data_IF_193995432680
#
_entry.id   IF_193995432680
#
_cell.length_a   1.000
_cell.length_b   1.000
_cell.length_c   1.000
_cell.angle_alpha   90.00
_cell.angle_beta   90.00
_cell.angle_gamma   90.00
#
_symmetry.space_group_name_H-M   'P 1'
#
loop_
_entity.id
_entity.type
_entity.pdbx_description
1 polymer ?
#
# COMPACT_ATOMS: atom_id res chain seq x y z
N UNK A 1 12.17 -8.93 -21.25
CA UNK A 1 11.56 -6.73 -20.63
C UNK A 1 10.91 -7.55 -19.16
N UNK A 2 11.19 -7.77 -17.94
CA UNK A 2 11.09 -8.12 -16.94
C UNK A 2 11.23 -7.09 -16.14
N UNK A 3 9.85 -6.13 -15.65
CA UNK A 3 9.83 -5.42 -14.67
C UNK A 3 9.79 -3.82 -14.73
N UNK A 4 8.83 -4.35 -15.56
CA UNK A 4 8.22 -2.48 -15.59
C UNK A 4 6.99 -2.33 -15.17
N UNK A 5 6.16 -3.14 -14.51
CA UNK A 5 4.63 -3.24 -14.07
C UNK A 5 4.89 -2.91 -13.17
N UNK A 6 3.45 -2.83 -12.19
CA UNK A 6 3.04 -2.37 -10.70
C UNK A 6 3.39 -3.42 -9.69
N UNK A 7 3.68 -4.16 -10.49
CA UNK A 7 3.08 -5.85 -9.47
C UNK A 7 2.16 -5.89 -8.68
N UNK A 8 1.61 -7.13 -8.59
CA UNK A 8 0.46 -7.91 -7.65
C UNK A 8 0.43 -7.00 -6.21
N UNK A 9 1.49 -7.56 -5.66
CA UNK A 9 1.46 -6.62 -4.15
C UNK A 9 1.23 -5.03 -4.40
N UNK A 10 1.61 -4.34 -4.88
CA UNK A 10 1.28 -2.95 -4.94
C UNK A 10 0.14 -2.82 -5.52
N UNK A 11 -0.84 -3.52 -6.30
CA UNK A 11 -1.62 -3.15 -6.86
C UNK A 11 -3.05 -3.76 -5.58
N UNK A 12 -2.58 -4.62 -4.81
CA UNK A 12 -3.48 -4.73 -4.11
C UNK A 12 -3.38 -3.74 -2.73
N UNK A 13 -2.47 -2.75 -2.20
CA UNK A 13 -2.43 -1.61 -1.91
C UNK A 13 -3.50 -0.42 -2.22
N UNK A 14 -3.19 -0.57 -3.84
CA UNK A 14 -4.01 0.72 -4.45
C UNK A 14 -5.66 0.20 -4.38
N UNK A 15 -5.83 -1.18 -4.18
CA UNK A 15 -7.38 -1.31 -4.76
C UNK A 15 -7.47 -1.07 -3.24
N UNK A 16 -7.47 -0.35 -2.29
CA UNK A 16 -7.88 0.24 -1.12
C UNK A 16 -8.17 1.88 -0.88
N UNK A 17 -7.45 2.66 -2.31
CA UNK A 17 -7.41 3.99 -2.20
C UNK A 17 -8.79 3.84 -3.08
N UNK A 18 -9.33 5.64 -2.75
CA UNK A 18 -10.95 6.11 -3.14
C UNK A 18 -10.38 6.86 -4.59
N UNK A 19 -9.15 6.96 -4.32
CA UNK A 19 -8.81 8.21 -5.23
C UNK A 19 -7.45 7.91 -5.87
N UNK A 20 -7.20 7.87 -7.00
CA UNK A 20 -5.65 7.72 -7.36
C UNK A 20 -5.14 8.78 -8.46
N UNK A 21 -4.01 9.02 -7.79
CA UNK A 21 -2.80 9.95 -8.32
C UNK A 21 -1.80 9.30 -9.14
N UNK A 22 -2.29 9.33 -10.93
CA UNK A 22 -0.92 8.97 -11.74
C UNK A 22 -0.12 9.86 -11.97
N UNK A 23 1.59 9.36 -11.35
CA UNK A 23 2.04 10.76 -11.50
C UNK A 23 2.99 10.10 -13.01
N UNK A 24 3.39 10.62 -13.67
CA UNK A 24 4.51 10.44 -14.88
C UNK A 24 5.56 11.79 -15.48
N UNK A 25 6.33 10.57 -15.53
CA UNK A 25 8.43 11.60 -15.57
C UNK A 25 7.33 12.02 -16.73
N UNK A 26 7.93 13.49 -16.77
CA UNK A 26 7.93 14.33 -18.07
C UNK A 26 9.15 14.75 -18.88
N UNK A 27 10.25 14.36 -17.83
CA UNK A 27 11.60 15.21 -18.32
C UNK A 27 12.27 14.19 -19.57
N UNK A 28 11.67 13.33 -20.61
CA UNK A 28 12.27 12.72 -21.46
C UNK A 28 13.65 12.31 -20.87
N UNK A 29 14.30 12.34 -20.37
CA UNK A 29 15.72 11.95 -19.98
C UNK A 29 16.34 10.85 -20.23
N UNK A 30 15.00 9.47 -19.73
CA UNK A 30 15.13 8.26 -20.27
C UNK A 30 14.97 7.88 -21.31
N UNK A 31 14.07 8.81 -22.30
CA UNK A 31 13.92 8.47 -23.77
C UNK A 31 12.54 7.63 -23.79
N UNK A 32 11.53 7.97 -22.78
CA UNK A 32 10.55 7.24 -22.72
C UNK A 32 9.47 7.92 -23.11
N UNK A 33 8.16 7.58 -23.82
CA UNK A 33 7.38 8.75 -24.06
C UNK A 33 5.76 8.78 -23.10
N UNK A 34 6.12 9.99 -22.57
CA UNK A 34 5.32 9.71 -21.22
C UNK A 34 3.42 9.60 -21.67
N UNK A 35 3.01 9.29 -22.65
CA UNK A 35 1.67 8.85 -23.56
C UNK A 35 1.65 7.85 -23.50
N UNK A 36 2.99 6.73 -23.65
CA UNK A 36 3.19 5.65 -23.71
C UNK A 36 3.32 4.93 -22.14
N UNK A 37 3.87 5.62 -21.53
CA UNK A 37 4.04 5.39 -20.00
C UNK A 37 2.52 5.38 -19.33
N UNK A 38 2.20 6.75 -19.42
CA UNK A 38 0.44 7.20 -18.96
C UNK A 38 -0.31 5.19 -19.28
N UNK A 39 -0.76 5.24 -20.41
CA UNK A 39 -1.20 3.70 -21.55
C UNK A 39 -1.02 2.94 -20.80
N UNK A 40 0.64 2.58 -20.57
CA UNK A 40 0.96 1.46 -20.13
C UNK A 40 0.82 1.00 -18.39
N UNK A 41 0.27 1.92 -17.69
CA UNK A 41 -0.07 1.83 -16.28
C UNK A 41 -1.68 2.00 -16.56
N UNK A 42 -2.48 2.88 -17.00
CA UNK A 42 -3.66 2.18 -16.97
C UNK A 42 -4.16 0.85 -17.67
N UNK A 43 -3.20 0.35 -18.64
CA UNK A 43 -3.87 -0.99 -19.05
C UNK A 43 -3.85 -2.08 -18.28
N UNK A 44 -2.83 -1.66 -17.40
CA UNK A 44 -2.19 -2.91 -16.08
C UNK A 44 -3.52 -2.59 -15.17
N UNK A 45 -3.13 -1.00 -14.94
CA UNK A 45 -4.91 -1.34 -13.92
C UNK A 45 -6.19 -1.74 -14.34
N UNK A 46 -6.54 -1.53 -15.59
CA UNK A 46 -7.85 -2.31 -15.96
C UNK A 46 -7.72 -3.71 -16.13
N UNK A 47 -6.57 -4.75 -16.47
CA UNK A 47 -5.76 -5.84 -16.60
C UNK A 47 -6.08 -6.38 -14.83
N UNK A 48 -5.30 -5.56 -13.83
CA UNK A 48 -5.87 -6.32 -12.84
C UNK A 48 -7.08 -6.33 -12.10
N UNK A 49 -7.82 -4.72 -12.27
CA UNK A 49 -9.27 -4.72 -11.65
C UNK A 49 -9.76 -3.67 -12.47
N UNK A 50 -11.26 -3.67 -13.74
CA UNK A 50 -11.97 -3.30 -14.13
C UNK A 50 -12.53 -1.95 -12.89
N UNK A 51 -12.72 -2.33 -11.86
CA UNK A 51 -13.80 -1.65 -10.87
C UNK A 51 -12.49 -0.81 -10.53
N UNK A 52 -11.18 -1.36 -9.89
CA UNK A 52 -10.25 -0.13 -9.77
C UNK A 52 -9.72 0.90 -10.75
N UNK A 53 -9.55 0.70 -11.99
CA UNK A 53 -9.69 1.26 -13.54
C UNK A 53 -10.31 2.11 -13.45
N UNK A 54 -11.75 2.20 -13.15
CA UNK A 54 -12.67 2.97 -12.85
C UNK A 54 -12.90 4.45 -12.18
N UNK A 55 -11.96 4.02 -11.08
CA UNK A 55 -11.73 5.40 -10.00
C UNK A 55 -11.14 6.65 -10.69
N UNK A 56 -11.86 7.53 -9.43
CA UNK A 56 -11.30 8.71 -10.27
C UNK A 56 -9.68 8.90 -9.79
N UNK A 57 -9.38 9.50 -11.04
CA UNK A 57 -7.89 9.32 -11.12
C UNK A 57 -7.55 11.00 -11.23
N UNK A 58 -6.49 11.22 -10.46
CA UNK A 58 -6.03 12.73 -11.09
C UNK A 58 -4.75 12.56 -11.88
N UNK A 59 -4.52 13.26 -12.59
CA UNK A 59 -2.84 12.91 -13.56
C UNK A 59 -1.97 14.29 -13.15
N UNK A 60 -0.72 13.97 -13.04
CA UNK A 60 0.32 14.82 -12.72
C UNK A 60 1.70 14.48 -13.79
N UNK A 61 1.80 15.52 -14.75
CA UNK A 61 3.23 15.59 -15.36
C UNK A 61 4.73 15.78 -14.09
N UNK A 62 5.62 14.96 -14.16
CA UNK A 62 6.35 15.75 -12.34
C UNK A 62 7.69 15.71 -13.34
N UNK A 63 8.53 16.38 -12.48
CA UNK A 63 10.17 17.26 -12.96
C UNK A 63 9.87 17.69 -14.47
N UNK A 64 8.66 18.62 -14.23
CA UNK A 64 8.79 19.62 -15.20
C UNK A 64 9.82 20.85 -15.48
N UNK A 65 10.22 20.94 -14.46
CA UNK A 65 11.47 21.67 -13.93
C UNK A 65 12.63 21.21 -14.78
N UNK A 66 12.93 20.36 -15.15
CA UNK A 66 14.31 19.96 -15.90
C UNK A 66 13.94 19.02 -17.38
N UNK A 67 12.40 19.56 -17.59
CA UNK A 67 12.06 18.77 -19.28
C UNK A 67 12.77 18.96 -20.16
N UNK A 68 13.34 18.38 -21.03
CA UNK A 68 14.17 18.82 -21.72
C UNK A 68 13.11 18.92 -22.86
N UNK A 69 12.26 18.28 -23.73
CA UNK A 69 11.17 19.05 -24.57
C UNK A 69 10.03 19.17 -24.12
N UNK A 70 9.60 20.59 -23.68
CA UNK A 70 7.90 20.83 -23.29
C UNK A 70 7.03 20.45 -24.44
N UNK A 71 7.46 19.64 -25.47
CA UNK A 71 5.76 19.40 -26.22
C UNK A 71 5.55 17.95 -25.31
N UNK A 72 6.55 16.81 -25.06
CA UNK A 72 6.40 15.69 -23.95
C UNK A 72 4.92 15.88 -23.21
N UNK A 73 5.78 17.31 -22.33
CA UNK A 73 4.50 17.60 -21.90
C UNK A 73 2.76 17.90 -21.79
N UNK A 74 3.13 18.80 -22.83
CA UNK A 74 1.64 19.30 -23.31
C UNK A 74 0.95 18.52 -24.33
N UNK A 75 1.85 17.05 -24.82
CA UNK A 75 1.40 16.02 -25.27
C UNK A 75 0.29 15.49 -24.15
N UNK A 76 0.87 14.46 -23.08
CA UNK A 76 0.71 14.25 -22.44
C UNK A 76 -0.74 14.49 -21.85
N UNK A 77 -0.79 15.87 -21.45
CA UNK A 77 -1.65 16.67 -20.93
C UNK A 77 -3.06 16.88 -21.88
N UNK A 78 -2.84 17.23 -23.20
CA UNK A 78 -3.65 17.04 -24.06
C UNK A 78 -4.29 16.17 -24.17
N UNK A 79 -3.80 15.03 -24.23
CA UNK A 79 -3.94 13.58 -24.05
C UNK A 79 -4.84 13.15 -22.96
N UNK A 80 -4.46 13.07 -21.59
CA UNK A 80 -5.17 13.22 -20.40
C UNK A 80 -6.53 14.28 -20.14
N UNK A 81 -6.68 15.33 -20.75
CA UNK A 81 -7.37 16.30 -21.05
C UNK A 81 -8.89 15.82 -22.06
N UNK A 82 -8.44 15.53 -23.04
CA UNK A 82 -9.27 14.47 -23.81
C UNK A 82 -10.13 13.51 -23.55
N UNK A 83 -9.65 12.64 -22.34
CA UNK A 83 -10.09 11.89 -21.89
C UNK A 83 -11.51 12.04 -20.67
N UNK A 84 -11.01 13.36 -20.25
CA UNK A 84 -11.83 14.21 -19.34
C UNK A 84 -11.73 13.98 -18.26
N UNK A 85 -9.76 13.66 -18.05
CA UNK A 85 -9.22 14.02 -16.39
C UNK A 85 -8.87 15.07 -16.42
N UNK A 86 -8.59 15.16 -14.89
CA UNK A 86 -7.65 16.69 -14.45
C UNK A 86 -6.26 15.89 -14.69
N UNK A 87 -5.59 17.45 -15.34
CA UNK A 87 -4.33 16.97 -15.38
C UNK A 87 -3.11 18.62 -14.37
N UNK A 88 -2.13 17.71 -13.62
CA UNK A 88 -1.29 18.94 -13.30
C UNK A 88 -0.08 19.10 -13.98
N UNK A 89 0.17 19.78 -13.54
CA UNK A 89 2.37 20.21 -14.17
C UNK A 89 3.23 20.07 -12.71
N UNK A 90 4.14 19.62 -11.86
CA UNK A 90 4.44 19.84 -11.29
C UNK A 90 6.05 18.95 -11.25
N UNK A 91 6.88 19.65 -10.22
CA UNK A 91 8.23 19.18 -9.79
C UNK A 91 8.28 19.01 -8.40
N UNK A 92 8.44 17.53 -7.72
CA UNK A 92 8.20 17.31 -6.41
C UNK A 92 9.55 17.71 -6.02
N UNK A 93 10.79 18.05 -6.75
CA UNK A 93 11.95 18.17 -6.36
C UNK A 93 12.03 19.86 -6.03
N UNK A 94 11.30 20.57 -6.68
CA UNK A 94 11.30 22.45 -6.02
C UNK A 94 9.70 22.69 -5.31
N UNK A 95 8.98 21.89 -4.90
CA UNK A 95 7.82 21.63 -4.73
C UNK A 95 6.66 22.81 -5.31
N UNK A 96 7.35 22.53 -7.00
CA UNK A 96 5.98 23.74 -7.47
C UNK A 96 4.81 22.72 -8.43
N UNK A 97 3.72 23.54 -8.25
CA UNK A 97 2.28 22.69 -8.33
C UNK A 97 1.68 21.49 -7.69
N UNK A 98 2.38 21.32 -6.51
CA UNK A 98 2.48 20.25 -5.33
C UNK A 98 1.25 20.70 -4.72
N UNK A 99 1.02 21.57 -4.07
CA UNK A 99 0.40 22.24 -2.83
C UNK A 99 -1.13 22.27 -3.87
N UNK A 100 -1.16 22.64 -5.47
CA UNK A 100 -2.36 22.12 -5.93
C UNK A 100 -3.26 21.03 -6.07
N UNK A 101 -2.21 20.26 -6.43
CA UNK A 101 -2.31 18.68 -6.83
C UNK A 101 -3.24 17.87 -5.17
N UNK A 102 -2.20 18.69 -4.07
CA UNK A 102 -2.78 17.86 -3.07
C UNK A 102 -4.29 18.52 -2.58
N UNK A 103 -4.84 20.07 -2.78
CA UNK A 103 -5.81 20.03 -2.73
C UNK A 103 -7.09 20.16 -3.76
N UNK A 104 -6.41 19.97 -5.01
CA UNK A 104 -7.43 19.23 -5.53
C UNK A 104 -7.53 17.68 -5.02
N UNK A 105 -7.13 16.74 -4.55
CA UNK A 105 -7.06 15.50 -4.28
C UNK A 105 -8.16 15.41 -3.02
N UNK A 106 -7.79 16.47 -1.75
CA UNK A 106 -8.72 16.49 -0.64
C UNK A 106 -10.15 17.17 -1.05
N UNK A 107 -10.16 18.01 -2.27
CA UNK A 107 -11.46 18.46 -2.62
C UNK A 107 -12.46 17.45 -3.39
N UNK A 108 -11.36 16.33 -4.33
CA UNK A 108 -12.24 15.23 -4.65
C UNK A 108 -12.57 14.46 -3.42
N UNK A 109 -11.43 13.95 -2.51
CA UNK A 109 -11.64 12.78 -1.72
C UNK A 109 -13.19 13.14 -0.73
N UNK A 110 -13.33 14.66 -0.46
CA UNK A 110 -14.04 15.31 0.01
C UNK A 110 -15.92 14.87 -0.43
N UNK A 111 -15.56 14.74 -2.08
CA UNK A 111 -17.30 14.41 -2.53
C UNK A 111 -17.29 12.65 -2.92
N UNK A 112 -15.83 11.72 -2.48
CA UNK A 112 -16.31 10.70 -2.55
C UNK A 112 -16.88 9.89 -1.47
N UNK A 113 -17.46 8.76 -1.55
CA UNK A 113 -18.18 7.53 -0.17
C UNK A 113 -16.85 7.10 -0.02
N UNK A 114 -16.98 6.71 1.65
CA UNK A 114 -16.30 5.84 2.00
C UNK A 114 -16.33 4.90 1.72
N UNK A 115 -14.50 4.15 1.68
CA UNK A 115 -14.80 3.17 0.89
C UNK A 115 -15.02 1.97 2.19
N UNK A 116 -16.12 0.95 1.24
CA UNK A 116 -16.76 -0.40 1.56
C UNK A 116 -15.87 -1.08 1.97
N UNK A 117 -15.29 -0.98 3.47
CA UNK A 117 -14.75 -2.46 3.95
C UNK A 117 -15.36 -3.45 4.24
N UNK A 118 -14.95 -4.06 3.09
CA UNK A 118 -15.16 -5.36 3.41
C UNK A 118 -15.07 -6.20 4.22
N UNK A 119 -15.54 -6.56 5.26
CA UNK A 119 -15.23 -7.23 6.55
C UNK A 119 -15.64 -8.65 5.76
N UNK A 120 -14.03 -9.59 6.16
CA UNK A 120 -14.17 -10.97 5.68
C UNK A 120 -15.15 -11.77 6.51
N UNK A 121 -16.22 -12.57 5.70
CA UNK A 121 -17.17 -13.05 6.25
C UNK A 121 -16.78 -14.14 7.07
N UNK A 122 -15.47 -14.73 6.94
CA UNK A 122 -15.01 -15.63 7.88
C UNK A 122 -13.39 -14.86 8.61
N UNK A 123 -13.50 -14.62 9.70
CA UNK A 123 -12.12 -14.16 10.97
C UNK A 123 -12.27 -15.71 11.50
N UNK A 124 -11.36 -16.64 10.96
CA UNK A 124 -10.78 -17.41 11.86
C UNK A 124 -10.72 -17.47 13.22
N UNK A 125 -10.94 -17.50 13.88
CA UNK A 125 -11.24 -17.60 15.33
C UNK A 125 -9.33 -17.98 15.67
N UNK A 126 -8.94 -16.72 16.62
CA UNK A 126 -7.49 -17.66 16.64
C UNK A 126 -7.11 -19.17 17.72
N UNK A 127 -6.23 -20.06 16.64
CA UNK A 127 -6.17 -21.30 17.55
C UNK A 127 -6.28 -20.82 19.10
N UNK A 128 -7.34 -21.84 20.20
CA UNK A 128 -7.20 -22.18 21.10
C UNK A 128 -6.17 -22.98 21.50
N UNK A 129 -5.05 -22.38 22.38
CA UNK A 129 -4.29 -23.10 22.86
C UNK A 129 -4.36 -23.51 24.44
N UNK A 130 -4.20 -24.72 24.63
CA UNK A 130 -4.63 -25.16 25.96
C UNK A 130 -2.75 -25.06 26.70
N UNK A 131 -3.40 -24.36 27.52
CA UNK A 131 -2.46 -23.59 28.26
C UNK A 131 -2.22 -24.79 29.48
N UNK A 132 -2.54 -25.93 29.82
CA UNK A 132 -2.89 -26.38 31.24
C UNK A 132 -1.21 -27.10 31.43
N UNK A 133 -0.71 -27.22 30.24
CA UNK A 133 0.30 -28.23 30.36
C UNK A 133 1.20 -28.00 31.50
N UNK A 134 2.21 -28.86 32.10
CA UNK A 134 3.36 -27.98 32.67
C UNK A 134 4.57 -27.89 31.99
N UNK A 135 5.28 -26.38 32.16
CA UNK A 135 6.14 -25.61 32.32
C UNK A 135 7.30 -26.15 33.10
N UNK A 136 8.53 -26.46 32.26
CA UNK A 136 9.55 -26.08 33.22
C UNK A 136 10.38 -24.78 33.34
N UNK A 137 10.64 -23.79 34.60
CA UNK A 137 11.06 -22.53 34.85
C UNK A 137 12.33 -23.09 35.42
N UNK A 138 13.24 -22.58 34.59
CA UNK A 138 14.49 -22.63 34.93
C UNK A 138 15.40 -21.16 35.41
N UNK A 139 16.19 -20.67 35.70
CA UNK A 139 16.61 -19.46 36.03
C UNK A 139 18.42 -19.91 35.63
N UNK A 140 19.46 -19.48 34.30
CA UNK A 140 20.61 -19.33 34.06
C UNK A 140 20.63 -17.97 34.06
N UNK A 141 22.18 -17.84 34.52
CA UNK A 141 23.08 -16.34 34.18
C UNK A 141 21.66 -15.16 34.10
N UNK A 142 21.14 -14.90 35.52
CA UNK A 142 19.80 -13.76 35.32
C UNK A 142 18.20 -13.57 34.58
N UNK A 143 18.86 -14.84 33.42
CA UNK A 143 17.54 -14.85 32.53
C UNK A 143 16.39 -16.29 32.89
N UNK A 144 15.40 -16.10 33.26
CA UNK A 144 14.54 -17.05 33.38
C UNK A 144 14.00 -17.85 31.84
N UNK A 145 14.24 -19.11 31.87
CA UNK A 145 13.83 -19.78 30.44
C UNK A 145 13.11 -20.83 30.77
N UNK A 146 12.21 -20.78 30.10
CA UNK A 146 10.37 -21.30 30.59
C UNK A 146 9.93 -22.63 29.42
N UNK A 147 10.03 -23.41 29.38
CA UNK A 147 9.83 -24.60 28.39
C UNK A 147 9.01 -25.60 28.67
N UNK A 148 8.11 -25.70 27.71
CA UNK A 148 6.80 -26.74 27.83
C UNK A 148 5.96 -26.67 26.52
N UNK A 149 5.58 -27.94 26.38
CA UNK A 149 4.88 -28.21 24.79
C UNK A 149 3.97 -27.63 24.50
N UNK A 150 2.79 -26.68 25.29
CA UNK A 150 2.29 -25.76 25.07
C UNK A 150 2.77 -24.86 24.80
N UNK A 151 3.72 -24.18 25.36
CA UNK A 151 4.75 -22.92 24.70
C UNK A 151 5.17 -22.97 23.54
N UNK A 152 5.41 -24.15 23.40
CA UNK A 152 6.55 -24.45 22.04
C UNK A 152 5.18 -24.29 20.43
N UNK A 153 3.94 -25.17 20.89
CA UNK A 153 2.77 -24.82 19.83
C UNK A 153 2.72 -23.54 19.87
N UNK A 154 2.33 -22.56 21.02
CA UNK A 154 2.17 -21.27 20.87
C UNK A 154 2.88 -20.65 19.89
N UNK A 155 4.15 -20.75 20.31
CA UNK A 155 5.35 -20.48 19.29
C UNK A 155 5.21 -20.53 18.15
N UNK A 156 5.13 -21.54 17.30
CA UNK A 156 5.02 -22.20 16.24
C UNK A 156 4.46 -21.31 15.71
N UNK A 157 3.21 -20.66 16.22
CA UNK A 157 1.90 -20.57 15.45
C UNK A 157 1.90 -18.47 15.41
N UNK A 158 3.07 -17.99 15.93
CA UNK A 158 3.27 -16.33 16.40
C UNK A 158 4.43 -16.62 14.68
N UNK A 159 3.86 -14.96 14.41
CA UNK A 159 4.48 -14.27 13.47
C UNK A 159 5.26 -13.17 14.17
N UNK A 160 6.32 -13.09 14.52
CA UNK A 160 7.30 -12.56 15.04
C UNK A 160 7.30 -11.21 14.61
N UNK A 161 7.15 -10.78 13.17
CA UNK A 161 7.20 -9.57 12.73
C UNK A 161 5.69 -8.68 12.28
N UNK A 162 4.56 -9.46 13.00
CA UNK A 162 3.47 -9.03 12.55
C UNK A 162 3.14 -8.50 14.31
N UNK A 163 2.72 -7.34 14.45
CA UNK A 163 2.49 -6.60 15.79
C UNK A 163 0.57 -7.36 16.18
N UNK A 164 -0.45 -7.19 15.50
CA UNK A 164 -1.43 -8.01 15.75
C UNK A 164 -1.05 -9.84 16.39
N UNK A 165 0.12 -10.42 15.70
CA UNK A 165 0.30 -11.55 16.49
C UNK A 165 1.26 -11.45 17.46
N UNK A 166 1.70 -10.75 18.00
CA UNK A 166 2.82 -10.14 19.21
C UNK A 166 1.61 -9.79 20.46
N UNK A 167 1.00 -9.17 20.06
CA UNK A 167 -0.13 -9.22 21.15
C UNK A 167 -0.96 -10.15 21.28
N UNK A 168 -1.29 -10.27 20.39
CA UNK A 168 -2.07 -12.43 20.38
C UNK A 168 -1.22 -13.05 21.71
N UNK A 169 -0.09 -13.21 20.80
CA UNK A 169 1.07 -13.89 21.71
C UNK A 169 1.19 -13.74 23.53
N UNK A 170 1.34 -12.01 23.79
CA UNK A 170 1.56 -11.60 24.82
C UNK A 170 0.66 -11.33 25.83
N UNK A 171 -1.07 -11.68 25.16
CA UNK A 171 -2.22 -11.78 25.65
C UNK A 171 -2.39 -13.57 26.45
N UNK A 172 -2.42 -14.67 25.74
CA UNK A 172 -2.02 -15.77 25.90
C UNK A 172 -1.23 -15.83 26.87
N UNK A 173 0.45 -15.69 27.03
CA UNK A 173 1.23 -15.71 28.48
C UNK A 173 0.72 -15.19 29.23
N UNK A 174 0.03 -14.01 29.62
CA UNK A 174 -0.34 -13.34 30.47
C UNK A 174 -1.52 -14.52 31.13
N UNK A 175 -2.68 -14.87 30.24
CA UNK A 175 -3.67 -15.90 30.52
C UNK A 175 -3.43 -16.64 30.99
N UNK A 176 -2.32 -17.24 30.53
CA UNK A 176 -1.45 -18.33 31.20
C UNK A 176 -1.01 -18.99 32.61
N UNK A 177 -1.18 -17.27 33.22
CA UNK A 177 -0.78 -17.13 34.90
C UNK A 177 1.06 -17.97 34.67
N UNK A 178 1.73 -17.53 33.54
CA UNK A 178 3.32 -17.53 33.30
C UNK A 178 4.07 -17.02 33.86
N UNK A 179 3.15 -15.60 34.73
CA UNK A 179 4.29 -14.51 35.01
C UNK A 179 3.30 -14.39 36.23
N UNK A 180 2.76 -14.62 36.88
CA UNK A 180 2.27 -15.22 37.92
C UNK A 180 3.18 -16.09 39.41
#
# INVERSE_FOLDING_TARGET
>A
AEGAGLGHDFLRHVDRCRLLIHIVDVSGREGRDPVEDFETINEELRQYSPELASRPMLVAGNKADIAEDPALLERLKAHVEERGMRFFTLSAATHQGVEELMRAAAGELAGLPPITVYEPDYVPAPPEIDTSGEVSIEKVDDVWMVDGPWLQRLMANVNFGDVESLNWFDRILRESGLFD
#
